data_IF_359274357701
#
_entry.id   IF_359274357701
#
_cell.length_a   1.000
_cell.length_b   1.000
_cell.length_c   1.000
_cell.angle_alpha   90.00
_cell.angle_beta   90.00
_cell.angle_gamma   90.00
#
_symmetry.space_group_name_H-M   'P 1'
#
loop_
_entity.id
_entity.type
_entity.pdbx_description
1 polymer ?
#
# COMPACT_ATOMS: atom_id res chain seq x y z
N UNK A 1 -7.37 5.73 -10.80
CA UNK A 1 -9.06 4.84 -10.40
C UNK A 1 -10.11 4.98 -10.62
N UNK A 2 -10.64 5.14 -11.94
CA UNK A 2 -12.16 5.82 -12.22
C UNK A 2 -13.25 5.09 -11.55
N UNK A 3 -13.52 4.00 -11.13
CA UNK A 3 -14.51 3.85 -10.17
C UNK A 3 -14.24 3.16 -8.78
N UNK A 4 -14.58 4.49 -8.02
CA UNK A 4 -15.02 4.78 -6.55
C UNK A 4 -15.90 3.53 -5.96
N UNK A 5 -15.94 2.32 -5.70
CA UNK A 5 -16.29 1.29 -5.35
C UNK A 5 -16.52 0.30 -4.19
N UNK A 6 -15.99 1.63 -2.90
CA UNK A 6 -15.50 1.34 -1.66
C UNK A 6 -16.47 0.66 -0.62
N UNK A 7 -17.93 1.25 -0.69
CA UNK A 7 -19.03 0.46 -0.81
C UNK A 7 -19.40 -1.12 -0.96
N UNK A 8 -19.29 -1.20 -1.91
CA UNK A 8 -19.42 -3.06 -2.28
C UNK A 8 -17.87 -3.70 -1.44
N UNK A 9 -17.19 -2.91 -0.86
CA UNK A 9 -16.11 -3.79 -0.43
C UNK A 9 -16.38 -5.04 0.60
N UNK A 10 -17.07 -4.30 1.22
CA UNK A 10 -17.27 -5.81 2.68
C UNK A 10 -18.36 -7.20 2.24
N UNK A 11 -18.92 -6.96 1.01
CA UNK A 11 -20.02 -7.51 0.40
C UNK A 11 -19.08 -8.61 -0.65
N UNK A 12 -18.10 -8.13 -1.30
CA UNK A 12 -17.41 -8.62 -1.88
C UNK A 12 -16.03 -9.81 -0.89
N UNK A 13 -15.95 -9.12 0.13
CA UNK A 13 -14.93 -9.41 1.58
C UNK A 13 -16.04 -11.32 1.72
N UNK A 14 -16.89 -10.81 2.26
CA UNK A 14 -17.96 -12.19 2.98
C UNK A 14 -18.23 -12.95 1.08
N UNK A 15 -18.52 -12.50 0.00
CA UNK A 15 -17.96 -13.47 -0.64
C UNK A 15 -16.97 -14.49 -1.15
N UNK A 16 -15.52 -13.87 -1.24
CA UNK A 16 -14.01 -14.15 -1.13
C UNK A 16 -14.08 -14.87 -0.14
N UNK A 17 -14.18 -14.88 1.23
CA UNK A 17 -13.94 -15.67 1.91
C UNK A 17 -15.13 -17.59 2.24
N UNK A 18 -16.28 -17.46 1.42
CA UNK A 18 -16.82 -18.67 1.66
C UNK A 18 -16.43 -18.84 0.11
N UNK A 19 -16.53 -18.71 -0.96
CA UNK A 19 -16.31 -19.21 -2.38
C UNK A 19 -15.16 -19.42 -2.88
N UNK A 20 -14.32 -18.49 -2.86
CA UNK A 20 -12.61 -18.32 -2.95
C UNK A 20 -11.44 -19.63 -2.97
N UNK A 21 -10.54 -19.63 -4.08
CA UNK A 21 -9.67 -20.27 -2.95
C UNK A 21 -8.98 -20.07 -1.72
N UNK A 22 -8.38 -21.13 -1.44
CA UNK A 22 -7.11 -21.04 -0.28
C UNK A 22 -6.79 -19.30 0.09
N UNK A 23 -5.51 -19.47 -0.65
CA UNK A 23 -5.26 -17.87 -0.91
C UNK A 23 -6.12 -16.53 -1.11
N UNK A 24 -6.99 -16.69 -1.84
CA UNK A 24 -7.92 -15.80 -1.75
C UNK A 24 -9.20 -15.17 -0.62
N UNK A 25 -9.39 -16.64 0.15
CA UNK A 25 -9.83 -16.52 1.30
C UNK A 25 -9.14 -15.80 2.21
N UNK A 26 -7.75 -16.15 2.53
CA UNK A 26 -7.12 -15.86 3.78
C UNK A 26 -6.90 -14.38 2.99
N UNK A 27 -6.70 -13.92 1.88
CA UNK A 27 -6.52 -12.35 1.20
C UNK A 27 -7.85 -11.80 1.95
N UNK A 28 -9.13 -11.68 1.73
CA UNK A 28 -9.87 -11.66 2.15
C UNK A 28 -10.16 -11.14 3.52
N UNK A 29 -9.86 -12.44 4.02
CA UNK A 29 -9.65 -12.09 6.08
C UNK A 29 -8.81 -11.10 6.29
N UNK A 30 -7.36 -10.85 5.73
CA UNK A 30 -6.65 -9.66 6.07
C UNK A 30 -6.75 -8.17 5.53
N UNK A 31 -7.71 -8.33 4.66
CA UNK A 31 -8.30 -6.96 4.53
C UNK A 31 -9.34 -6.38 5.37
N UNK A 32 -10.08 -7.30 6.39
CA UNK A 32 -10.93 -6.82 7.57
C UNK A 32 -9.94 -5.96 8.59
N UNK A 33 -8.69 -6.54 8.54
CA UNK A 33 -7.68 -5.80 9.56
C UNK A 33 -7.60 -4.24 9.26
N UNK A 34 -7.69 -3.84 8.41
CA UNK A 34 -7.42 -2.39 7.67
C UNK A 34 -8.62 -1.78 7.11
N UNK A 35 -9.79 -2.20 7.70
CA UNK A 35 -11.08 -1.84 6.60
C UNK A 35 -11.61 -0.66 6.11
N UNK A 36 -11.28 0.03 7.27
CA UNK A 36 -11.85 1.64 7.32
C UNK A 36 -10.69 2.50 6.46
N UNK A 37 -9.11 1.78 6.41
CA UNK A 37 -7.96 2.32 5.27
C UNK A 37 -8.32 2.29 3.77
N UNK A 38 -8.91 0.48 3.72
CA UNK A 38 -8.72 0.17 2.08
C UNK A 38 -10.56 0.49 1.77
N UNK A 39 -11.07 0.83 3.04
CA UNK A 39 -12.65 1.52 2.00
C UNK A 39 -12.15 3.08 1.54
N UNK A 40 -11.33 3.76 2.71
CA UNK A 40 -11.24 4.79 2.09
C UNK A 40 -10.67 5.25 1.21
N UNK A 41 -9.64 4.58 0.90
CA UNK A 41 -8.45 4.05 -0.33
C UNK A 41 -9.54 4.16 -1.70
N UNK A 42 -10.21 3.34 -1.69
CA UNK A 42 -11.42 3.41 -2.54
C UNK A 42 -12.97 3.66 -2.66
N UNK A 43 -12.69 4.59 -2.04
CA UNK A 43 -13.79 5.65 -2.05
C UNK A 43 -13.01 7.13 -2.19
N UNK A 44 -12.22 7.47 -1.53
CA UNK A 44 -11.46 8.84 -1.59
C UNK A 44 -11.22 9.02 -2.94
N UNK A 45 -10.93 10.51 -3.47
CA UNK A 45 -9.98 10.92 -4.26
C UNK A 45 -8.76 10.55 -4.48
N UNK A 46 -8.35 10.87 -2.90
CA UNK A 46 -6.91 11.03 -3.06
C UNK A 46 -6.19 9.49 -2.61
N UNK A 47 -5.30 9.48 -3.30
CA UNK A 47 -4.56 8.11 -2.86
C UNK A 47 -3.23 8.39 -2.13
N UNK A 48 -2.64 7.38 -1.29
CA UNK A 48 -1.38 7.39 -0.41
C UNK A 48 0.14 7.15 -1.83
N UNK A 49 0.04 6.96 -3.27
CA UNK A 49 1.20 6.87 -4.18
C UNK A 49 1.88 7.77 -4.50
N UNK A 50 1.73 8.92 -3.90
CA UNK A 50 2.71 10.21 -4.10
C UNK A 50 3.86 9.58 -2.61
N UNK A 51 3.10 9.39 -1.63
CA UNK A 51 3.62 9.17 0.15
C UNK A 51 4.79 7.43 -0.23
N UNK A 52 4.04 6.56 -1.32
CA UNK A 52 4.45 5.33 -1.54
C UNK A 52 5.46 5.59 -2.60
N UNK A 53 5.10 6.51 -3.59
CA UNK A 53 6.39 6.49 -4.49
C UNK A 53 7.73 7.27 -3.87
N UNK A 54 7.62 7.85 -2.95
CA UNK A 54 8.84 8.97 -1.61
C UNK A 54 9.41 7.38 -1.05
N UNK A 55 8.77 6.63 -0.67
CA UNK A 55 9.29 5.50 0.36
C UNK A 55 9.97 4.57 -0.56
N UNK A 56 9.24 4.47 -1.64
CA UNK A 56 10.26 3.21 -2.48
C UNK A 56 11.33 3.89 -3.37
N UNK A 57 11.47 5.57 -3.51
CA UNK A 57 12.53 5.87 -3.98
C UNK A 57 13.78 6.02 -2.86
N UNK A 58 13.43 5.88 -1.08
CA UNK A 58 14.20 6.07 -0.36
C UNK A 58 14.54 4.53 -0.11
N UNK A 59 13.57 3.56 -0.20
CA UNK A 59 13.89 2.12 0.12
C UNK A 59 15.42 1.36 -1.21
N UNK A 60 14.84 2.09 -2.79
CA UNK A 60 15.91 1.79 -3.59
C UNK A 60 16.78 2.60 -3.88
N UNK A 61 16.93 3.74 -3.19
CA UNK A 61 18.59 4.25 -2.55
C UNK A 61 19.34 3.41 -1.54
N UNK A 62 18.56 3.11 -0.80
CA UNK A 62 18.71 2.41 0.43
C UNK A 62 19.53 0.91 -0.24
N UNK A 63 18.83 0.40 -0.71
CA UNK A 63 18.96 -1.10 -1.55
C UNK A 63 20.27 -1.46 -2.53
N UNK A 64 20.32 0.53 -3.07
CA UNK A 64 21.22 0.35 -4.39
C UNK A 64 22.81 0.26 -3.12
N UNK A 65 22.43 0.36 -1.98
CA UNK A 65 23.76 0.74 -1.09
C UNK A 65 24.19 -0.45 -0.11
N UNK A 66 23.50 -1.71 -0.70
CA UNK A 66 23.50 -3.10 0.00
C UNK A 66 22.79 -2.76 1.51
N UNK A 67 21.86 -2.14 1.83
CA UNK A 67 21.35 -1.71 2.91
C UNK A 67 22.37 -1.09 4.45
N UNK A 68 23.22 -0.41 3.92
CA UNK A 68 24.47 0.26 4.64
C UNK A 68 24.38 1.72 4.84
N UNK A 69 23.03 1.93 4.30
CA UNK A 69 23.00 3.42 4.40
C UNK A 69 22.49 4.20 6.08
N UNK A 70 23.30 5.21 6.68
CA UNK A 70 22.96 5.43 8.51
C UNK A 70 21.82 6.71 7.99
N UNK A 71 20.85 7.02 8.41
CA UNK A 71 19.99 8.16 8.10
C UNK A 71 20.64 9.05 7.62
N UNK A 72 21.58 9.88 8.31
CA UNK A 72 22.22 11.20 8.02
C UNK A 72 22.38 10.96 6.33
N UNK A 73 23.16 9.49 6.15
CA UNK A 73 23.95 9.14 4.43
C UNK A 73 22.44 9.36 3.44
N UNK A 74 21.10 8.71 3.25
CA UNK A 74 20.05 8.54 2.93
C UNK A 74 19.30 10.33 3.01
N UNK A 75 19.53 10.99 4.48
CA UNK A 75 18.93 12.33 3.75
C UNK A 75 19.57 13.29 3.02
N UNK A 76 21.45 13.10 3.12
CA UNK A 76 22.12 13.76 2.30
C UNK A 76 21.92 13.89 0.46
N UNK A 77 21.23 12.21 0.51
CA UNK A 77 21.25 11.56 -0.95
C UNK A 77 19.92 11.77 -1.22
N UNK A 78 19.00 11.65 -0.58
CA UNK A 78 17.69 12.34 -0.67
C UNK A 78 17.67 13.77 -0.77
N UNK A 79 17.68 14.76 -0.53
CA UNK A 79 17.84 16.20 -0.35
C UNK A 79 18.70 17.10 -1.29
N UNK A 80 19.84 16.43 -1.69
CA UNK A 80 21.07 17.07 -2.13
C UNK A 80 20.83 16.90 -3.61
N UNK A 81 20.13 15.36 -4.06
CA UNK A 81 19.92 15.45 -5.41
C UNK A 81 19.31 16.94 -5.84
N UNK A 82 19.11 17.19 -6.92
CA UNK A 82 18.59 17.78 -7.96
C UNK A 82 17.10 16.70 -8.40
#
# INVERSE_FOLDING_TARGET
MTNRLGALLPDWIGQAEQDAQAPMRSFAGFLRQDLAAVTADLTLEWSSGKVEDNVNRVKTLKRAMYGRASFRLLRIRVLIRP
#
